data_IF_151985254039
#
_entry.id   IF_151985254039
#
_cell.length_a   1.000
_cell.length_b   1.000
_cell.length_c   1.000
_cell.angle_alpha   90.00
_cell.angle_beta   90.00
_cell.angle_gamma   90.00
#
_symmetry.space_group_name_H-M   'P 1'
#
loop_
_entity.id
_entity.type
_entity.pdbx_description
1 polymer ?
#
# COMPACT_ATOMS: atom_id res chain seq x y z
N UNK A 1 -45.79 6.32 -34.84
CA UNK A 1 -45.39 5.27 -34.30
C UNK A 1 -44.17 4.66 -34.85
N UNK A 2 -43.57 4.99 -35.62
CA UNK A 2 -41.71 5.12 -36.49
C UNK A 2 -40.72 5.82 -35.82
N UNK A 3 -41.09 6.58 -34.90
CA UNK A 3 -40.15 7.48 -34.68
C UNK A 3 -39.68 7.21 -33.69
N UNK A 4 -40.67 6.45 -32.43
CA UNK A 4 -39.96 6.24 -30.83
C UNK A 4 -39.06 5.11 -31.06
N UNK A 5 -38.71 3.95 -31.63
CA UNK A 5 -38.04 2.54 -31.99
C UNK A 5 -36.68 2.89 -32.20
N UNK A 6 -36.80 4.55 -32.71
CA UNK A 6 -35.00 4.81 -33.10
C UNK A 6 -34.72 5.61 -32.38
N UNK A 7 -34.86 5.89 -31.61
CA UNK A 7 -34.67 6.61 -30.41
C UNK A 7 -33.83 5.14 -29.21
N UNK A 8 -34.78 4.39 -28.92
CA UNK A 8 -34.69 3.41 -28.46
C UNK A 8 -32.85 2.34 -28.43
N UNK A 9 -32.96 2.57 -30.19
CA UNK A 9 -31.65 1.36 -30.70
C UNK A 9 -30.55 2.35 -30.55
N UNK A 10 -31.13 3.90 -29.87
CA UNK A 10 -29.37 4.43 -29.69
C UNK A 10 -28.50 4.50 -28.71
N UNK A 11 -29.50 4.12 -27.46
CA UNK A 11 -29.03 4.46 -26.08
C UNK A 11 -28.81 2.98 -25.60
N UNK A 12 -29.05 1.88 -26.67
CA UNK A 12 -28.54 0.11 -26.23
C UNK A 12 -26.63 0.64 -26.12
N UNK A 13 -26.19 0.82 -27.01
CA UNK A 13 -25.10 1.09 -27.16
C UNK A 13 -23.74 1.71 -25.87
N UNK A 14 -24.76 2.71 -25.37
CA UNK A 14 -24.00 3.45 -24.43
C UNK A 14 -23.96 2.63 -23.45
N UNK A 15 -24.93 1.99 -22.89
CA UNK A 15 -25.00 1.11 -21.67
C UNK A 15 -24.02 0.03 -21.67
N UNK A 16 -23.16 -0.61 -22.80
CA UNK A 16 -22.45 -1.74 -22.98
C UNK A 16 -20.88 -1.27 -22.46
N UNK A 17 -20.64 -0.25 -22.44
CA UNK A 17 -19.22 0.66 -22.07
C UNK A 17 -19.26 0.86 -20.26
N UNK A 18 -19.62 0.27 -19.65
CA UNK A 18 -19.17 0.61 -18.01
C UNK A 18 -17.91 -0.70 -17.96
N UNK A 19 -16.83 -0.03 -18.57
CA UNK A 19 -15.58 -1.24 -18.41
C UNK A 19 -15.44 -1.51 -16.76
N UNK A 20 -15.61 -2.29 -16.33
CA UNK A 20 -15.28 -2.57 -14.96
C UNK A 20 -14.03 -2.48 -14.43
N UNK A 21 -14.08 -1.41 -13.78
CA UNK A 21 -12.79 -0.45 -12.94
C UNK A 21 -12.22 -1.25 -11.83
N UNK A 22 -11.34 -2.54 -12.49
CA UNK A 22 -10.20 -2.81 -11.64
C UNK A 22 -9.40 -2.18 -10.13
N UNK A 23 -10.78 -1.31 -9.45
CA UNK A 23 -10.29 -0.63 -8.52
C UNK A 23 -9.24 -0.70 -7.55
N UNK A 24 -8.99 -2.22 -7.08
CA UNK A 24 -8.12 -2.68 -6.16
C UNK A 24 -6.49 -3.13 -7.48
N UNK A 25 -6.53 -2.38 -8.55
CA UNK A 25 -5.96 -3.01 -8.97
C UNK A 25 -5.26 -4.40 -9.70
N UNK A 26 -6.01 -5.41 -9.67
CA UNK A 26 -5.36 -6.65 -9.42
C UNK A 26 -4.79 -7.25 -10.32
N UNK A 27 -5.13 -6.24 -12.18
CA UNK A 27 -4.00 -6.85 -13.11
C UNK A 27 -2.99 -6.17 -12.79
N UNK A 28 -2.37 -5.53 -12.17
CA UNK A 28 -1.06 -4.74 -11.86
C UNK A 28 0.23 -5.49 -12.14
N UNK A 29 0.27 -7.02 -11.06
CA UNK A 29 0.74 -7.80 -11.11
C UNK A 29 0.87 -9.31 -11.61
N UNK A 30 -0.48 -9.42 -12.29
CA UNK A 30 -0.73 -10.79 -12.66
C UNK A 30 -0.08 -11.44 -13.22
N UNK A 31 0.61 -10.77 -14.76
CA UNK A 31 2.00 -11.40 -15.30
C UNK A 31 2.92 -12.00 -14.48
N UNK A 32 3.36 -10.87 -13.54
CA UNK A 32 4.90 -11.21 -13.01
C UNK A 32 4.19 -12.09 -11.70
N UNK A 33 3.70 -12.41 -11.23
CA UNK A 33 2.74 -13.55 -10.97
C UNK A 33 3.01 -14.75 -11.26
N UNK A 34 2.66 -15.08 -12.85
CA UNK A 34 1.85 -15.91 -13.12
C UNK A 34 3.67 -16.08 -13.66
N UNK A 35 4.48 -16.18 -13.84
CA UNK A 35 5.93 -15.71 -14.24
C UNK A 35 6.83 -16.34 -12.88
N UNK A 36 6.46 -16.15 -11.53
CA UNK A 36 7.43 -16.63 -10.70
C UNK A 36 7.15 -18.11 -10.91
N UNK A 37 8.82 -18.71 -11.11
CA UNK A 37 9.36 -19.97 -11.09
C UNK A 37 9.48 -20.54 -9.73
N UNK A 38 9.42 -19.78 -8.73
CA UNK A 38 9.96 -20.09 -7.50
C UNK A 38 8.91 -19.18 -6.14
N UNK A 39 9.08 -19.42 -4.99
CA UNK A 39 8.65 -18.17 -4.06
C UNK A 39 9.64 -17.58 -3.94
N UNK A 40 8.92 -16.16 -4.07
CA UNK A 40 10.13 -15.11 -3.54
C UNK A 40 10.27 -15.27 -2.15
N UNK A 41 11.33 -14.45 -1.39
CA UNK A 41 11.85 -14.93 -0.30
C UNK A 41 11.10 -14.09 0.47
N UNK A 42 10.60 -12.78 0.38
CA UNK A 42 9.76 -11.59 0.92
C UNK A 42 9.30 -10.97 -0.44
N UNK A 43 8.07 -10.87 -0.05
CA UNK A 43 7.15 -9.54 -0.37
C UNK A 43 7.04 -8.56 0.12
N UNK A 44 7.27 -7.08 -0.22
CA UNK A 44 7.06 -6.09 -0.31
C UNK A 44 5.75 -5.36 -0.94
N UNK A 45 4.58 -5.38 0.38
CA UNK A 45 3.31 -4.72 -0.05
C UNK A 45 3.55 -3.29 0.30
N UNK A 46 3.03 -2.67 -0.32
CA UNK A 46 3.10 -1.19 -0.59
C UNK A 46 2.35 -0.04 -1.84
N UNK A 47 2.49 1.24 -1.28
CA UNK A 47 2.31 1.93 -2.41
C UNK A 47 3.40 2.44 -3.24
N UNK A 48 3.39 4.13 -3.21
CA UNK A 48 4.30 4.44 -4.31
C UNK A 48 5.51 4.44 -3.60
N UNK A 49 5.66 4.65 -2.51
CA UNK A 49 7.01 4.44 -2.12
C UNK A 49 7.89 3.09 -2.42
N UNK A 50 6.87 2.05 -2.25
CA UNK A 50 7.81 0.71 -2.31
C UNK A 50 8.17 0.74 -3.87
N UNK A 51 6.48 1.16 -4.66
CA UNK A 51 6.98 0.87 -5.97
C UNK A 51 7.97 2.10 -6.64
N UNK A 52 8.29 3.39 -6.01
CA UNK A 52 9.80 4.04 -6.10
C UNK A 52 10.97 3.47 -6.15
N UNK A 53 11.08 2.57 -5.09
CA UNK A 53 11.86 1.34 -4.33
C UNK A 53 12.31 0.73 -5.38
N UNK A 54 11.52 -0.09 -5.95
CA UNK A 54 11.61 -1.12 -6.64
C UNK A 54 12.25 -0.51 -8.34
N UNK A 55 11.58 0.67 -8.83
CA UNK A 55 11.61 1.40 -10.12
C UNK A 55 13.75 2.03 -9.85
N UNK A 56 14.11 2.54 -8.40
CA UNK A 56 15.07 3.16 -8.46
C UNK A 56 16.42 1.80 -7.99
N UNK A 57 15.71 0.89 -7.38
CA UNK A 57 17.06 -0.17 -7.39
C UNK A 57 16.39 -1.43 -7.35
N UNK A 58 16.19 -1.79 -9.03
CA UNK A 58 15.36 -3.30 -8.77
C UNK A 58 16.58 -4.20 -8.76
N UNK A 59 17.57 -3.92 -8.49
CA UNK A 59 18.45 -4.98 -8.36
C UNK A 59 18.74 -5.48 -6.87
N UNK A 60 18.47 -4.97 -6.05
CA UNK A 60 18.28 -5.25 -4.43
C UNK A 60 17.00 -5.82 -4.49
N UNK A 61 16.05 -6.19 -5.28
CA UNK A 61 14.53 -6.89 -5.10
C UNK A 61 15.37 -8.33 -6.11
N UNK A 62 15.89 -8.29 -6.74
CA UNK A 62 16.11 -9.32 -7.62
C UNK A 62 17.32 -10.11 -7.29
N UNK A 63 18.60 -9.59 -6.55
CA UNK A 63 19.66 -10.41 -5.91
C UNK A 63 19.27 -11.08 -4.73
N UNK A 64 18.19 -10.38 -4.10
CA UNK A 64 17.80 -10.84 -2.80
C UNK A 64 16.77 -12.13 -2.96
N UNK A 65 15.94 -12.08 -4.11
CA UNK A 65 14.74 -13.15 -4.20
C UNK A 65 13.26 -11.96 -4.18
N UNK A 66 13.25 -10.93 -3.89
CA UNK A 66 12.26 -9.87 -3.27
C UNK A 66 11.31 -10.13 -4.44
N UNK A 67 9.83 -9.91 -4.02
CA UNK A 67 8.47 -9.47 -5.03
C UNK A 67 8.42 -8.07 -4.63
N UNK A 68 8.35 -6.88 -5.37
CA UNK A 68 7.77 -5.91 -5.16
C UNK A 68 5.98 -5.71 -5.60
N UNK A 69 5.39 -5.10 -4.64
CA UNK A 69 3.99 -5.78 -4.84
C UNK A 69 3.39 -3.54 -4.47
N UNK A 70 4.48 -3.27 -4.59
CA UNK A 70 4.02 -1.53 -4.60
C UNK A 70 2.90 -1.08 -5.65
N UNK A 71 2.12 -0.12 -5.47
CA UNK A 71 1.53 0.70 -6.24
C UNK A 71 0.96 2.18 -5.90
N UNK A 72 1.47 2.59 -6.82
CA UNK A 72 1.22 4.25 -6.74
C UNK A 72 -0.26 4.66 -6.18
N UNK A 73 -0.56 5.41 -5.58
CA UNK A 73 -1.41 6.04 -5.23
C UNK A 73 -2.48 4.69 -4.22
N UNK A 74 -1.96 4.05 -3.99
CA UNK A 74 -2.87 2.86 -3.72
C UNK A 74 -3.14 3.43 -2.01
N UNK A 75 -4.57 3.30 -1.62
CA UNK A 75 -4.90 3.18 0.42
C UNK A 75 -4.82 1.79 0.50
N UNK A 76 -4.89 1.26 2.34
CA UNK A 76 -4.89 0.44 2.41
C UNK A 76 -6.37 -0.72 2.21
N UNK A 77 -7.56 -0.16 2.01
CA UNK A 77 -8.34 -1.13 1.29
C UNK A 77 -8.42 -1.67 -0.01
N UNK A 78 -7.54 -0.99 -0.87
CA UNK A 78 -7.21 -1.52 -2.08
C UNK A 78 -5.68 -2.48 -1.81
N UNK A 79 -5.10 -2.58 -0.80
CA UNK A 79 -3.55 -3.80 -0.91
C UNK A 79 -4.76 -4.64 -0.23
N UNK A 80 -5.59 -4.58 0.37
CA UNK A 80 -5.87 -5.62 1.51
C UNK A 80 -6.91 -6.64 0.34
N UNK A 81 -7.82 -5.91 -0.73
CA UNK A 81 -8.52 -6.74 -1.58
C UNK A 81 -7.71 -7.42 -2.60
N UNK A 82 -6.20 -6.91 -2.69
CA UNK A 82 -5.29 -7.75 -3.52
C UNK A 82 -4.49 -8.69 -3.36
N UNK A 83 -4.30 -9.16 -1.48
CA UNK A 83 -3.43 -9.19 -0.42
C UNK A 83 -2.99 -10.99 -0.89
N UNK A 84 -4.37 -11.08 -0.99
CA UNK A 84 -4.34 -12.90 -1.44
C UNK A 84 -3.47 -13.06 -3.17
N UNK A 85 -3.82 -12.47 -3.56
CA UNK A 85 -3.50 -12.42 -5.03
C UNK A 85 -2.12 -12.08 -5.54
N UNK A 86 -1.35 -10.97 -4.70
CA UNK A 86 -0.08 -10.48 -4.44
C UNK A 86 0.87 -11.05 -3.22
N UNK A 87 0.40 -11.83 -2.36
CA UNK A 87 1.24 -11.78 -1.35
C UNK A 87 0.94 -13.54 -0.89
N UNK A 88 0.00 -13.92 -0.83
CA UNK A 88 -0.78 -15.10 -0.06
C UNK A 88 -0.35 -16.31 -1.35
N UNK A 89 -0.84 -16.16 -2.04
CA UNK A 89 -0.69 -17.27 -3.55
C UNK A 89 0.97 -17.63 -3.98
N UNK A 90 1.79 -16.27 -3.58
CA UNK A 90 3.37 -16.18 -3.88
C UNK A 90 3.56 -17.12 -2.98
N UNK A 91 3.33 -17.38 -1.56
CA UNK A 91 3.73 -18.11 -0.51
C UNK A 91 5.30 -17.89 -0.07
N UNK A 92 5.80 -16.71 0.30
CA UNK A 92 6.66 -16.03 0.55
C UNK A 92 7.02 -16.31 1.90
N UNK A 93 7.92 -16.42 1.93
CA UNK A 93 8.46 -16.40 3.61
C UNK A 93 7.75 -15.22 5.07
N UNK A 94 8.06 -14.41 4.13
CA UNK A 94 8.03 -13.19 4.81
C UNK A 94 7.01 -12.17 4.25
N UNK A 95 6.27 -11.11 4.48
CA UNK A 95 5.49 -9.93 3.93
C UNK A 95 5.81 -8.69 5.23
N UNK A 96 6.35 -7.68 4.24
CA UNK A 96 6.40 -6.59 4.12
C UNK A 96 5.89 -5.24 4.48
N UNK A 97 4.82 -4.76 5.20
CA UNK A 97 3.96 -3.70 4.91
C UNK A 97 3.93 -2.61 5.88
N UNK A 98 4.32 -1.37 4.13
CA UNK A 98 4.16 -0.42 4.33
C UNK A 98 3.13 0.32 3.69
N UNK A 99 2.16 1.10 4.74
CA UNK A 99 0.72 1.31 4.14
C UNK A 99 0.30 2.46 5.38
N UNK A 100 -0.87 3.24 4.52
CA UNK A 100 -1.51 4.32 5.43
C UNK A 100 -1.23 5.51 5.07
N UNK A 101 -0.11 6.44 4.27
CA UNK A 101 -0.09 7.72 3.53
C UNK A 101 -0.92 7.86 3.25
N UNK A 102 -1.12 7.32 2.10
CA UNK A 102 -2.75 7.82 1.00
C UNK A 102 -3.96 7.97 1.63
N UNK A 103 -3.78 6.82 2.65
CA UNK A 103 -4.98 7.20 3.60
C UNK A 103 -5.84 8.35 4.39
N UNK A 104 -4.51 8.16 4.68
CA UNK A 104 -4.38 9.96 5.64
C UNK A 104 -4.27 10.63 4.52
N UNK A 105 -4.15 11.00 3.65
CA UNK A 105 -4.27 11.37 2.33
C UNK A 105 -5.45 12.01 1.89
N UNK A 106 -6.15 10.79 2.21
CA UNK A 106 -7.69 10.78 1.58
C UNK A 106 -7.58 10.71 0.38
N UNK A 107 -6.41 9.87 -0.24
CA UNK A 107 -6.57 9.50 -2.22
C UNK A 107 -8.12 8.50 -2.48
N UNK A 108 -8.97 8.47 -1.45
CA UNK A 108 -9.94 7.45 -1.54
C UNK A 108 -11.07 8.04 -1.26
N UNK A 109 -10.97 8.72 -0.54
CA UNK A 109 -11.84 9.84 0.23
C UNK A 109 -11.40 9.88 1.91
N UNK A 110 -12.37 10.31 2.59
CA UNK A 110 -12.45 10.57 4.32
C UNK A 110 -12.54 9.12 4.51
N UNK A 111 -11.43 8.41 5.67
CA UNK A 111 -11.66 7.33 6.36
C UNK A 111 -10.75 7.96 7.92
N UNK A 112 -11.31 6.95 8.28
CA UNK A 112 -11.17 7.19 9.93
C UNK A 112 -9.74 6.62 10.19
N UNK A 113 -9.26 6.40 10.95
CA UNK A 113 -7.69 6.24 11.46
C UNK A 113 -7.59 4.90 11.63
N UNK A 114 -8.87 4.52 12.55
CA UNK A 114 -9.48 3.23 13.12
C UNK A 114 -9.58 2.03 11.86
N UNK A 115 -9.94 2.46 10.88
CA UNK A 115 -10.52 1.48 9.54
C UNK A 115 -8.99 1.49 9.21
N UNK A 116 -7.80 2.45 8.98
CA UNK A 116 -6.57 2.43 8.20
C UNK A 116 -5.62 1.31 9.40
N UNK A 117 -5.53 1.18 10.38
CA UNK A 117 -5.12 0.36 11.49
C UNK A 117 -5.47 -0.98 11.34
N UNK A 118 -7.10 -1.01 11.21
CA UNK A 118 -7.82 -2.36 11.01
C UNK A 118 -7.18 -3.06 9.47
N UNK A 119 -7.36 -2.73 8.50
CA UNK A 119 -6.49 -2.71 7.00
C UNK A 119 -5.23 -3.87 7.17
N UNK A 120 -4.61 -3.09 7.65
CA UNK A 120 -3.26 -3.52 8.13
C UNK A 120 -3.05 -4.28 8.87
N UNK A 121 -4.18 -4.01 10.18
CA UNK A 121 -4.06 -5.61 11.06
C UNK A 121 -4.61 -7.07 10.49
N UNK A 122 -5.84 -6.51 9.41
CA UNK A 122 -6.16 -7.67 8.72
C UNK A 122 -4.76 -8.63 7.67
N UNK A 123 -4.36 -7.96 7.08
CA UNK A 123 -3.16 -8.06 5.69
C UNK A 123 -2.29 -8.80 6.98
N UNK A 124 -1.77 -8.30 7.93
CA UNK A 124 -0.94 -8.98 8.77
C UNK A 124 -1.47 -10.45 9.61
N UNK A 125 -2.96 -10.59 9.73
CA UNK A 125 -3.70 -11.66 10.44
C UNK A 125 -3.90 -13.06 9.06
N UNK A 126 -3.90 -12.31 7.71
CA UNK A 126 -3.86 -13.02 6.92
C UNK A 126 -2.69 -13.88 6.45
N UNK A 127 -1.74 -13.11 6.59
CA UNK A 127 0.11 -13.48 6.32
C UNK A 127 -0.02 -14.67 7.45
N UNK A 128 -0.36 -14.43 8.59
CA UNK A 128 -0.14 -15.23 10.02
C UNK A 128 -0.74 -16.51 9.44
N UNK A 129 -2.09 -16.20 9.45
CA UNK A 129 -2.91 -17.66 8.86
C UNK A 129 -2.46 -18.66 7.27
N UNK A 130 -1.82 -17.93 6.88
CA UNK A 130 -1.02 -18.55 5.70
C UNK A 130 0.43 -19.05 5.90
N UNK A 131 0.72 -18.96 7.01
CA UNK A 131 2.66 -19.27 7.78
C UNK A 131 3.66 -18.33 7.11
N UNK A 132 2.73 -17.25 6.92
CA UNK A 132 4.00 -15.62 6.10
C UNK A 132 4.20 -15.03 7.31
N UNK A 133 5.18 -15.05 7.20
CA UNK A 133 5.60 -13.51 8.82
C UNK A 133 5.66 -12.29 8.33
N UNK A 134 4.65 -11.78 8.93
CA UNK A 134 4.32 -10.39 8.49
C UNK A 134 5.23 -9.04 9.68
N UNK A 135 5.95 -8.10 8.50
CA UNK A 135 6.69 -7.17 9.31
C UNK A 135 6.22 -5.57 8.93
N UNK A 136 6.06 -5.53 10.23
CA UNK A 136 4.69 -4.01 10.09
C UNK A 136 5.70 -2.73 9.86
N UNK A 137 6.03 -1.89 9.12
CA UNK A 137 6.53 -0.32 8.99
C UNK A 137 5.89 0.91 9.37
N UNK A 138 6.85 1.53 10.02
CA UNK A 138 5.72 2.64 10.08
C UNK A 138 5.55 3.19 8.95
N UNK A 139 4.94 4.55 8.96
CA UNK A 139 4.52 5.66 8.22
C UNK A 139 5.71 6.64 7.82
N UNK A 140 6.01 7.07 6.93
CA UNK A 140 7.04 7.62 7.07
C UNK A 140 6.85 9.47 7.28
N UNK A 141 7.63 10.01 8.15
CA UNK A 141 6.91 11.31 8.32
C UNK A 141 7.08 12.14 6.97
N UNK A 142 5.97 13.23 7.14
CA UNK A 142 5.63 14.45 6.53
C UNK A 142 4.60 15.28 7.23
N UNK A 143 4.95 16.41 6.64
CA UNK A 143 5.14 17.41 7.34
C UNK A 143 3.42 18.20 6.46
N UNK A 144 3.01 17.83 5.13
CA UNK A 144 2.14 18.08 4.19
C UNK A 144 2.09 17.03 3.08
N UNK A 145 1.02 16.79 2.87
CA UNK A 145 0.80 16.16 1.40
C UNK A 145 0.67 17.24 0.18
N UNK A 146 1.50 17.47 -0.95
CA UNK A 146 1.86 18.35 -1.59
C UNK A 146 0.35 18.37 -2.60
N UNK A 147 0.20 17.12 -3.00
CA UNK A 147 -1.19 16.86 -3.71
C UNK A 147 -2.62 16.93 -3.14
N UNK A 148 -2.25 17.26 -1.84
CA UNK A 148 -3.90 17.18 -1.01
C UNK A 148 -3.60 18.27 -0.05
N UNK A 149 -3.11 19.23 0.01
CA UNK A 149 -3.49 20.51 0.42
C UNK A 149 -4.12 20.87 1.66
N UNK A 150 -5.82 20.72 1.42
CA UNK A 150 -6.54 20.84 2.50
C UNK A 150 -6.64 19.39 3.92
N UNK A 151 -5.32 19.09 3.34
CA UNK A 151 -5.54 17.85 4.54
C UNK A 151 -4.32 18.57 5.79
N UNK A 152 -5.27 18.57 6.67
CA UNK A 152 -4.30 19.38 8.19
C UNK A 152 -3.86 18.23 9.30
N UNK A 153 -3.06 19.15 10.08
CA UNK A 153 -2.27 17.74 11.06
C UNK A 153 -1.74 16.61 10.56
N UNK A 154 -1.21 16.75 9.71
CA UNK A 154 -0.99 15.35 9.10
C UNK A 154 0.78 14.81 10.03
N UNK A 155 1.47 15.51 10.66
CA UNK A 155 2.38 14.80 11.14
C UNK A 155 1.57 13.95 12.24
N UNK A 156 0.74 15.11 13.10
CA UNK A 156 0.00 13.98 14.37
C UNK A 156 -0.97 13.00 13.82
N UNK A 157 -1.45 12.50 12.72
CA UNK A 157 -2.31 11.95 12.32
C UNK A 157 -0.97 10.49 11.99
N UNK A 158 -0.36 10.80 11.14
CA UNK A 158 0.91 9.97 11.30
C UNK A 158 1.61 9.37 12.68
N UNK A 159 1.76 10.14 13.80
CA UNK A 159 1.93 9.71 14.71
C UNK A 159 0.90 8.68 15.28
N UNK A 160 -0.06 8.92 14.90
CA UNK A 160 -1.38 8.47 15.70
C UNK A 160 -1.28 7.17 15.39
N UNK A 161 -1.47 7.11 13.80
CA UNK A 161 -1.33 5.64 13.08
C UNK A 161 -0.38 4.87 13.75
N UNK A 162 1.04 5.72 13.24
CA UNK A 162 2.38 4.88 13.93
C UNK A 162 2.38 4.17 15.49
N UNK A 163 1.17 4.78 16.22
CA UNK A 163 1.30 4.60 17.82
C UNK A 163 0.32 3.25 17.81
N UNK A 164 -0.65 3.24 16.92
CA UNK A 164 -1.61 2.15 17.35
C UNK A 164 -0.77 0.69 16.42
N UNK A 165 0.20 1.12 15.07
CA UNK A 165 0.05 -0.24 14.64
C UNK A 165 1.38 -0.59 15.24
N UNK A 166 2.42 0.26 16.29
CA UNK A 166 3.26 -0.17 16.75
C UNK A 166 2.87 -1.17 17.94
N UNK A 167 1.90 -0.54 18.46
CA UNK A 167 1.03 -1.19 20.22
C UNK A 167 0.59 -2.77 19.32
N UNK A 168 -0.06 -2.73 18.37
CA UNK A 168 -0.50 -4.03 17.69
C UNK A 168 0.86 -4.94 17.30
N UNK A 169 1.77 -4.15 16.59
CA UNK A 169 3.36 -5.60 16.65
C UNK A 169 4.10 -5.88 17.79
N UNK A 170 3.83 -5.01 18.78
CA UNK A 170 4.30 -5.56 19.91
C UNK A 170 3.42 -6.30 20.77
N UNK A 171 2.10 -6.21 20.83
CA UNK A 171 1.25 -7.11 21.55
C UNK A 171 1.08 -8.09 20.97
N UNK A 172 1.66 -8.47 20.09
CA UNK A 172 1.58 -9.84 18.80
C UNK A 172 3.20 -10.20 18.71
N UNK A 173 3.93 -9.90 19.06
CA UNK A 173 5.42 -10.15 18.90
C UNK A 173 6.26 -9.39 17.88
N UNK A 174 5.16 -8.87 16.79
CA UNK A 174 5.91 -8.83 15.26
C UNK A 174 6.70 -8.10 15.30
N UNK A 175 7.62 -8.30 14.29
CA UNK A 175 8.47 -7.74 13.68
C UNK A 175 8.13 -6.11 13.28
N UNK A 176 8.76 -4.74 13.84
CA UNK A 176 8.19 -3.38 13.54
C UNK A 176 9.71 -2.72 12.84
N UNK A 177 9.33 -1.84 11.67
CA UNK A 177 10.41 -0.88 11.47
C UNK A 177 9.72 -0.46 11.61
N UNK A 178 10.43 0.92 12.44
CA UNK A 178 10.38 2.43 12.26
C UNK A 178 11.36 3.30 11.37
N UNK A 179 10.82 3.25 10.28
CA UNK A 179 10.94 4.64 9.71
C UNK A 179 10.89 5.60 9.35
N UNK A 180 9.89 5.69 10.54
CA UNK A 180 9.76 7.38 11.05
C UNK A 180 10.52 7.65 11.82
N UNK A 181 11.38 7.11 12.45
CA UNK A 181 12.20 7.54 13.74
C UNK A 181 13.68 8.01 12.75
N UNK A 182 13.98 7.23 12.15
CA UNK A 182 15.43 6.83 11.34
C UNK A 182 15.33 7.78 9.87
N UNK A 183 14.03 8.27 9.50
CA UNK A 183 14.15 9.36 8.40
C UNK A 183 14.04 10.80 9.35
N UNK A 184 13.46 11.11 10.19
CA UNK A 184 13.85 11.98 11.24
C UNK A 184 15.16 12.27 11.60
N UNK A 185 15.71 11.38 12.46
CA UNK A 185 17.16 11.65 12.54
C UNK A 185 18.09 11.76 11.60
N UNK A 186 18.12 11.17 10.51
CA UNK A 186 18.97 11.95 9.60
C UNK A 186 18.76 12.80 8.69
N UNK A 187 17.55 13.70 9.24
CA UNK A 187 16.87 14.78 8.39
C UNK A 187 17.60 16.03 9.36
N UNK A 188 17.99 15.52 10.47
CA UNK A 188 18.05 16.31 11.79
C UNK A 188 19.63 16.30 11.53
N UNK A 189 20.24 15.54 11.65
CA UNK A 189 21.14 15.85 11.04
C UNK A 189 22.34 16.20 9.74
N UNK A 190 20.81 16.66 9.09
CA UNK A 190 21.65 16.72 7.55
C UNK A 190 21.49 17.87 7.61
N UNK A 191 20.79 18.85 8.20
CA UNK A 191 20.32 20.47 8.60
C UNK A 191 21.37 20.67 9.28
N UNK A 192 21.83 20.12 10.71
CA UNK A 192 23.24 20.47 11.69
C UNK A 192 24.46 20.63 10.84
N UNK A 193 24.47 19.70 9.58
CA UNK A 193 25.78 20.15 8.59
C UNK A 193 26.01 20.86 7.65
N UNK A 194 24.83 21.29 7.11
CA UNK A 194 24.45 22.73 6.06
C UNK A 194 24.18 24.04 7.00
N UNK A 195 24.16 23.84 8.57
CA UNK A 195 24.81 24.91 9.13
C UNK A 195 25.98 25.47 9.32
N UNK A 196 26.98 24.86 8.74
CA UNK A 196 28.45 25.39 9.17
C UNK A 196 29.13 25.44 7.80
#
# INVERSE_FOLDING_TARGET
>A
MKKLILLIALALPALLTAQQRDWANYGRYAEANAQLTTPPAVVFMGNSITDGWDNAHPEFFTANNFACRGIGGQVTGQMLCRFRADVINLHPQAVVILAGTNDLAQNNGPIATQHIVENIISMAELAMAAGIRPIICSVLPAGKYPWRTEIESVPEKIRDLNARLHRYASDRGLIWVDYYTCLLYTSDAADERSSV
#
